data_IF_273663162869
#
_entry.id   IF_273663162869
#
_cell.length_a   1.000
_cell.length_b   1.000
_cell.length_c   1.000
_cell.angle_alpha   90.00
_cell.angle_beta   90.00
_cell.angle_gamma   90.00
#
_symmetry.space_group_name_H-M   'P 1'
#
loop_
_entity.id
_entity.type
_entity.pdbx_description
1 polymer ?
#
# COMPACT_ATOMS: atom_id res chain seq x y z
N UNK A 1 -65.39 -61.37 4.37
CA UNK A 1 -64.44 -62.51 3.48
C UNK A 1 -64.86 -62.04 2.49
N UNK A 2 -63.96 -61.17 1.34
CA UNK A 2 -64.44 -61.11 -0.30
C UNK A 2 -63.33 -61.66 -0.59
N UNK A 3 -63.43 -62.44 -1.78
CA UNK A 3 -62.60 -64.15 -2.34
C UNK A 3 -61.71 -63.06 -3.31
N UNK A 4 -60.47 -63.98 -3.64
CA UNK A 4 -59.35 -63.55 -3.97
C UNK A 4 -59.36 -63.34 -5.46
N UNK A 5 -60.79 -63.27 -6.29
CA UNK A 5 -61.03 -63.35 -7.72
C UNK A 5 -61.25 -61.85 -8.20
N UNK A 6 -61.60 -60.98 -7.27
CA UNK A 6 -62.23 -59.77 -7.69
C UNK A 6 -61.02 -58.53 -7.81
N UNK A 7 -59.61 -59.07 -7.20
CA UNK A 7 -58.49 -57.80 -7.44
C UNK A 7 -57.92 -58.17 -8.65
N UNK A 8 -58.15 -59.80 -9.67
CA UNK A 8 -57.20 -59.83 -10.31
C UNK A 8 -58.02 -58.94 -11.90
N UNK A 9 -59.28 -58.67 -11.57
CA UNK A 9 -60.45 -57.96 -12.81
C UNK A 9 -60.36 -56.41 -13.02
N UNK A 10 -60.00 -56.14 -11.28
CA UNK A 10 -59.82 -54.50 -11.23
C UNK A 10 -58.15 -54.00 -11.53
N UNK A 11 -57.34 -55.34 -11.40
CA UNK A 11 -56.23 -54.83 -12.08
C UNK A 11 -56.04 -54.83 -14.26
N UNK A 12 -56.45 -55.81 -14.45
CA UNK A 12 -56.94 -56.01 -15.78
C UNK A 12 -57.98 -54.78 -16.26
N UNK A 13 -58.71 -54.35 -15.85
CA UNK A 13 -59.23 -52.70 -16.30
C UNK A 13 -58.42 -51.68 -16.43
N UNK A 14 -57.24 -51.68 -15.58
CA UNK A 14 -56.37 -50.74 -15.11
C UNK A 14 -55.52 -50.43 -16.18
N UNK A 15 -55.16 -51.88 -17.02
CA UNK A 15 -53.98 -51.95 -17.89
C UNK A 15 -54.92 -51.71 -18.66
N UNK A 16 -55.81 -51.69 -18.95
CA UNK A 16 -56.70 -51.51 -20.56
C UNK A 16 -56.93 -50.22 -20.73
N UNK A 17 -57.44 -49.26 -19.37
CA UNK A 17 -57.63 -47.70 -19.44
C UNK A 17 -56.52 -47.24 -19.68
N UNK A 18 -54.79 -48.00 -19.27
CA UNK A 18 -53.59 -46.90 -19.62
C UNK A 18 -53.39 -47.42 -20.79
N UNK A 19 -53.64 -48.47 -21.85
CA UNK A 19 -53.25 -48.31 -23.33
C UNK A 19 -54.04 -47.45 -23.87
N UNK A 20 -55.42 -47.21 -23.73
CA UNK A 20 -56.27 -46.87 -24.18
C UNK A 20 -56.29 -45.20 -24.53
N UNK A 21 -55.20 -44.66 -23.17
CA UNK A 21 -54.53 -43.36 -22.69
C UNK A 21 -53.70 -43.06 -23.82
N UNK A 22 -52.34 -43.89 -23.70
CA UNK A 22 -51.52 -43.96 -24.35
C UNK A 22 -51.77 -44.26 -26.12
N UNK A 23 -52.56 -45.13 -26.43
CA UNK A 23 -53.06 -44.72 -27.79
C UNK A 23 -53.75 -43.37 -28.43
N UNK A 24 -54.83 -42.80 -27.21
CA UNK A 24 -55.18 -41.36 -27.78
C UNK A 24 -54.10 -40.57 -27.82
N UNK A 25 -53.02 -40.74 -26.78
CA UNK A 25 -52.11 -39.39 -27.21
C UNK A 25 -51.02 -39.41 -28.17
N UNK A 26 -50.57 -40.80 -28.43
CA UNK A 26 -50.23 -41.30 -29.89
C UNK A 26 -50.86 -40.76 -31.08
N UNK A 27 -51.84 -40.72 -30.79
CA UNK A 27 -52.96 -40.55 -32.22
C UNK A 27 -53.43 -38.49 -32.54
N UNK A 28 -52.86 -37.89 -31.66
CA UNK A 28 -53.35 -36.57 -31.19
C UNK A 28 -52.63 -35.28 -31.62
N UNK A 29 -51.26 -35.91 -32.11
CA UNK A 29 -50.11 -34.74 -32.64
C UNK A 29 -49.65 -35.49 -33.71
N UNK A 30 -50.32 -35.40 -34.70
CA UNK A 30 -49.55 -35.28 -36.33
C UNK A 30 -48.83 -33.54 -36.35
N UNK A 31 -47.61 -33.53 -35.51
CA UNK A 31 -46.79 -32.31 -35.64
C UNK A 31 -46.62 -32.28 -37.28
N UNK A 32 -47.19 -31.00 -37.97
CA UNK A 32 -47.23 -30.79 -39.38
C UNK A 32 -45.79 -30.31 -39.25
N UNK A 33 -44.99 -31.17 -40.05
CA UNK A 33 -43.72 -30.97 -40.11
C UNK A 33 -43.37 -29.88 -41.44
N UNK A 34 -44.23 -29.36 -42.18
CA UNK A 34 -44.11 -27.92 -42.90
C UNK A 34 -44.06 -26.91 -42.01
N UNK A 35 -44.79 -26.78 -40.97
CA UNK A 35 -45.02 -25.84 -40.60
C UNK A 35 -43.97 -25.59 -39.19
N UNK A 36 -43.75 -26.70 -38.50
CA UNK A 36 -42.41 -27.04 -37.97
C UNK A 36 -41.08 -26.52 -38.51
N UNK A 37 -40.68 -26.82 -39.63
CA UNK A 37 -39.90 -26.79 -40.09
C UNK A 37 -39.77 -24.78 -40.78
N UNK A 38 -41.11 -24.21 -41.36
CA UNK A 38 -41.11 -23.06 -41.93
C UNK A 38 -41.06 -22.36 -40.15
N UNK A 39 -41.75 -22.76 -39.34
CA UNK A 39 -40.84 -21.88 -37.51
C UNK A 39 -39.32 -21.77 -37.54
N UNK A 40 -38.66 -23.19 -37.67
CA UNK A 40 -37.58 -22.68 -37.42
C UNK A 40 -36.73 -22.12 -38.71
N UNK A 41 -37.31 -22.32 -39.94
CA UNK A 41 -36.54 -21.03 -41.06
C UNK A 41 -37.18 -19.71 -40.47
N UNK A 42 -37.89 -19.30 -40.12
CA UNK A 42 -38.12 -17.77 -39.29
C UNK A 42 -37.38 -17.69 -38.32
N UNK A 43 -37.10 -18.51 -37.26
CA UNK A 43 -36.35 -18.03 -36.16
C UNK A 43 -34.99 -18.25 -36.54
N UNK A 44 -34.18 -19.05 -37.35
CA UNK A 44 -32.87 -18.59 -38.28
C UNK A 44 -32.58 -17.21 -38.48
N UNK A 45 -33.68 -17.23 -39.15
CA UNK A 45 -33.32 -15.55 -40.06
C UNK A 45 -33.85 -14.36 -39.09
N UNK A 46 -34.22 -14.48 -37.76
CA UNK A 46 -34.60 -13.47 -36.66
C UNK A 46 -32.91 -13.93 -36.20
N UNK A 47 -32.60 -14.66 -35.91
CA UNK A 47 -31.55 -15.02 -35.07
C UNK A 47 -29.87 -14.57 -35.68
N UNK A 48 -30.11 -14.78 -37.28
CA UNK A 48 -28.99 -13.91 -38.17
C UNK A 48 -29.04 -12.41 -38.21
N UNK A 49 -30.52 -11.94 -37.99
CA UNK A 49 -30.82 -10.59 -37.98
C UNK A 49 -29.78 -9.53 -37.01
N UNK A 50 -30.70 -10.31 -35.43
CA UNK A 50 -30.17 -10.15 -34.47
C UNK A 50 -28.31 -10.47 -34.17
N UNK A 51 -27.88 -11.27 -34.71
CA UNK A 51 -26.34 -11.32 -34.50
C UNK A 51 -25.76 -9.74 -35.92
N UNK A 52 -26.42 -9.59 -36.81
CA UNK A 52 -25.88 -8.32 -37.81
C UNK A 52 -25.97 -7.43 -36.73
N UNK A 53 -27.08 -7.08 -36.06
CA UNK A 53 -27.44 -6.02 -34.85
C UNK A 53 -26.72 -5.63 -34.02
N UNK A 54 -25.78 -6.93 -33.42
CA UNK A 54 -25.24 -7.05 -32.12
C UNK A 54 -23.48 -6.81 -32.60
N UNK A 55 -23.90 -7.36 -33.93
CA UNK A 55 -22.04 -7.03 -34.97
C UNK A 55 -21.71 -5.50 -35.22
N UNK A 56 -23.06 -4.67 -35.16
CA UNK A 56 -22.86 -3.03 -35.64
C UNK A 56 -22.92 -2.27 -34.07
N UNK A 57 -23.62 -3.02 -33.07
CA UNK A 57 -23.20 -2.89 -31.81
C UNK A 57 -21.60 -2.57 -31.71
N UNK A 58 -21.31 -3.45 -31.56
CA UNK A 58 -19.45 -3.99 -31.45
C UNK A 58 -18.42 -2.81 -32.32
N UNK A 59 -19.05 -2.85 -33.46
CA UNK A 59 -18.07 -1.96 -34.49
C UNK A 59 -18.48 -0.64 -33.93
N UNK A 60 -19.57 -0.20 -33.57
CA UNK A 60 -19.48 1.25 -32.99
C UNK A 60 -19.30 1.62 -31.55
N UNK A 61 -19.39 0.74 -30.75
CA UNK A 61 -18.21 0.80 -29.34
C UNK A 61 -16.71 0.59 -29.34
N UNK A 62 -16.31 -0.09 -30.89
CA UNK A 62 -15.06 0.43 -31.23
C UNK A 62 -14.55 1.47 -31.57
N UNK A 63 -15.39 1.85 -32.20
CA UNK A 63 -15.19 3.48 -32.53
C UNK A 63 -15.26 4.48 -31.39
N UNK A 64 -16.61 4.36 -30.57
CA UNK A 64 -15.86 4.87 -29.52
C UNK A 64 -14.49 4.88 -28.48
N UNK A 65 -14.31 4.07 -28.38
CA UNK A 65 -13.08 2.93 -27.65
C UNK A 65 -11.99 3.90 -28.06
N UNK A 66 -12.10 4.19 -30.01
CA UNK A 66 -10.44 4.51 -30.41
C UNK A 66 -11.18 5.94 -30.06
N UNK A 67 -11.82 6.54 -30.21
CA UNK A 67 -11.85 8.21 -30.38
C UNK A 67 -11.59 7.90 -28.82
N UNK A 68 -12.09 7.57 -28.00
CA UNK A 68 -11.73 7.91 -26.44
C UNK A 68 -10.22 7.80 -25.90
N UNK A 69 -9.22 6.73 -26.71
CA UNK A 69 -8.47 6.60 -26.82
C UNK A 69 -7.53 7.78 -26.75
N UNK A 70 -7.65 8.07 -28.62
CA UNK A 70 -7.13 9.30 -28.84
C UNK A 70 -7.41 10.69 -28.22
N UNK A 71 -8.62 10.76 -27.38
CA UNK A 71 -8.42 11.89 -26.42
C UNK A 71 -7.67 11.57 -25.28
N UNK A 72 -7.69 10.66 -24.78
CA UNK A 72 -6.45 10.34 -23.63
C UNK A 72 -5.26 10.45 -23.81
N UNK A 73 -4.76 10.33 -25.07
CA UNK A 73 -3.46 10.63 -25.75
C UNK A 73 -3.38 12.25 -25.67
N UNK A 74 -4.63 13.03 -26.07
CA UNK A 74 -4.09 14.57 -26.28
C UNK A 74 -4.20 14.84 -24.78
N UNK A 75 -5.17 14.58 -23.94
CA UNK A 75 -4.77 15.05 -22.55
C UNK A 75 -3.51 14.45 -21.74
N UNK A 76 -2.81 13.22 -22.39
CA UNK A 76 -1.65 13.03 -21.60
C UNK A 76 -0.45 14.09 -22.35
N UNK A 77 -0.64 14.67 -23.73
CA UNK A 77 0.27 15.44 -24.07
C UNK A 77 0.43 16.49 -23.33
N UNK A 78 -1.11 17.05 -23.03
CA UNK A 78 -1.16 18.30 -22.67
C UNK A 78 -0.37 18.66 -21.26
N UNK A 79 -0.28 17.12 -20.32
CA UNK A 79 -0.51 16.95 -18.78
C UNK A 79 1.59 17.02 -18.66
N UNK A 80 1.94 17.01 -19.98
CA UNK A 80 3.24 16.78 -20.19
C UNK A 80 3.85 18.28 -20.16
N UNK A 81 3.07 18.80 -21.13
CA UNK A 81 3.81 20.26 -21.91
C UNK A 81 2.97 21.08 -20.05
N UNK A 82 2.44 21.03 -19.87
CA UNK A 82 2.48 21.60 -18.06
C UNK A 82 2.89 21.69 -17.17
N UNK A 83 3.37 20.29 -17.03
CA UNK A 83 4.69 19.69 -16.01
C UNK A 83 5.46 20.30 -16.51
N UNK A 84 6.28 20.33 -17.55
CA UNK A 84 7.85 20.77 -18.27
C UNK A 84 7.61 22.34 -18.00
N UNK A 85 6.19 23.24 -18.07
CA UNK A 85 6.46 24.55 -17.75
C UNK A 85 6.62 24.75 -16.29
N UNK A 86 6.00 23.37 -15.20
CA UNK A 86 6.02 23.91 -13.75
C UNK A 86 7.81 23.71 -13.61
N UNK A 87 8.12 22.52 -14.15
CA UNK A 87 10.02 21.85 -13.94
C UNK A 87 10.87 23.19 -14.26
N UNK A 88 10.03 24.19 -15.35
CA UNK A 88 11.32 25.29 -15.75
C UNK A 88 10.82 26.54 -14.24
N UNK A 89 9.77 26.53 -14.41
CA UNK A 89 9.14 27.55 -13.02
C UNK A 89 10.06 27.36 -11.76
N UNK A 90 10.28 25.95 -11.25
CA UNK A 90 10.79 25.64 -9.98
C UNK A 90 11.88 25.64 -10.07
N UNK A 91 13.11 25.21 -11.10
CA UNK A 91 14.58 25.64 -11.69
C UNK A 91 14.52 27.21 -11.66
N UNK A 92 13.70 27.92 -12.15
CA UNK A 92 13.66 29.69 -12.03
C UNK A 92 14.02 30.20 -10.78
N UNK A 93 12.76 29.76 -9.85
CA UNK A 93 12.44 29.78 -7.93
C UNK A 93 14.16 28.87 -7.82
N UNK A 94 15.02 28.12 -8.27
CA UNK A 94 16.15 27.52 -7.39
C UNK A 94 17.09 28.57 -7.90
N UNK A 95 17.36 28.86 -9.08
CA UNK A 95 18.45 29.77 -9.32
C UNK A 95 18.00 30.89 -8.81
N UNK A 96 16.95 31.82 -8.13
CA UNK A 96 16.80 33.04 -7.40
C UNK A 96 17.34 32.35 -6.43
N UNK A 97 16.55 31.80 -5.60
CA UNK A 97 17.09 31.37 -4.39
C UNK A 97 18.71 30.88 -4.10
N UNK A 98 19.55 30.73 -4.82
CA UNK A 98 20.68 30.29 -4.76
C UNK A 98 21.06 31.44 -4.91
N UNK A 99 20.81 32.53 -6.10
CA UNK A 99 21.56 33.86 -6.12
C UNK A 99 21.63 34.79 -4.61
N UNK A 100 20.30 34.29 -3.68
CA UNK A 100 19.86 35.11 -2.50
C UNK A 100 20.62 34.56 -1.70
N UNK A 101 20.95 33.45 -1.50
CA UNK A 101 21.76 32.42 -0.77
C UNK A 101 23.42 32.96 -0.97
N UNK A 102 23.51 33.46 -2.22
CA UNK A 102 24.99 34.16 -1.90
C UNK A 102 25.40 35.32 -1.78
N UNK A 103 24.28 36.10 -2.03
CA UNK A 103 24.43 37.64 -1.43
C UNK A 103 24.44 37.66 0.18
N UNK A 104 24.06 36.47 0.96
CA UNK A 104 23.72 36.56 2.24
C UNK A 104 25.11 36.13 2.97
N UNK A 105 25.68 34.89 1.77
CA UNK A 105 27.04 34.63 2.44
C UNK A 105 28.08 36.06 2.40
N UNK A 106 27.95 36.73 1.43
CA UNK A 106 28.62 37.82 1.12
C UNK A 106 28.29 38.99 2.14
N UNK A 107 26.96 39.02 2.33
CA UNK A 107 27.06 40.18 3.81
C UNK A 107 27.52 39.63 5.04
N UNK A 108 27.32 38.08 4.93
CA UNK A 108 27.89 37.38 6.44
C UNK A 108 29.66 37.83 6.45
N UNK A 109 30.33 37.51 5.61
CA UNK A 109 31.84 38.18 5.25
C UNK A 109 32.10 39.18 5.29
N UNK A 110 31.20 40.20 4.94
CA UNK A 110 31.46 41.53 5.23
C UNK A 110 30.98 41.87 6.82
N UNK A 111 30.12 41.11 7.40
CA UNK A 111 30.12 41.58 9.44
C UNK A 111 31.35 40.50 9.65
N UNK A 112 31.63 39.40 9.25
CA UNK A 112 32.58 38.98 9.97
C UNK A 112 34.14 40.08 9.68
N UNK A 113 34.17 40.48 8.54
CA UNK A 113 35.68 41.22 8.48
C UNK A 113 36.03 42.42 9.25
N UNK A 114 34.15 43.02 9.29
CA UNK A 114 34.08 44.15 10.22
C UNK A 114 34.32 44.32 11.74
N UNK A 115 33.89 42.95 12.46
CA UNK A 115 34.01 42.49 13.55
C UNK A 115 35.27 42.05 14.09
N UNK A 116 35.95 41.29 13.01
CA UNK A 116 37.44 41.30 13.56
C UNK A 116 38.53 42.37 13.78
N UNK A 117 37.96 43.83 12.98
CA UNK A 117 38.85 44.89 13.62
C UNK A 117 38.89 45.79 15.14
N UNK A 118 38.00 44.84 15.89
CA UNK A 118 37.94 45.10 17.64
C UNK A 118 38.19 44.66 18.35
N UNK A 119 38.96 42.95 18.64
CA UNK A 119 39.04 42.03 19.61
C UNK A 119 40.18 42.26 20.02
N UNK A 120 40.33 42.28 21.21
CA UNK A 120 41.82 42.25 21.87
C UNK A 120 41.76 40.41 21.57
N UNK A 121 43.56 40.14 21.78
CA UNK A 121 44.08 38.58 21.38
C UNK A 121 43.64 37.83 22.49
N UNK A 122 43.38 36.74 22.49
CA UNK A 122 43.93 35.35 23.26
C UNK A 122 43.89 34.91 24.69
N UNK A 123 43.68 33.61 25.05
CA UNK A 123 44.57 32.32 24.85
C UNK A 123 44.31 31.23 24.68
N UNK A 124 44.98 30.40 23.45
CA UNK A 124 45.36 29.13 23.75
C UNK A 124 44.09 27.44 23.32
N UNK A 125 44.59 26.97 23.11
CA UNK A 125 43.88 25.49 22.16
C UNK A 125 44.32 24.08 22.89
N UNK A 126 43.40 23.74 22.91
CA UNK A 126 43.16 22.26 23.58
C UNK A 126 43.17 21.41 22.24
N UNK A 127 44.06 19.90 22.78
CA UNK A 127 44.76 18.94 21.58
C UNK A 127 43.52 17.84 21.18
N UNK A 128 43.52 17.70 20.05
CA UNK A 128 42.84 16.38 19.57
C UNK A 128 43.20 15.03 20.10
N UNK A 129 42.01 14.69 20.01
CA UNK A 129 42.21 12.92 20.37
C UNK A 129 41.81 12.16 18.96
N UNK A 130 42.91 11.43 19.05
CA UNK A 130 42.49 10.36 17.20
C UNK A 130 41.51 9.37 17.11
N UNK A 131 40.79 8.97 16.42
CA UNK A 131 39.68 7.66 16.57
C UNK A 131 40.50 6.68 15.11
N UNK A 132 40.07 5.21 15.28
CA UNK A 132 40.91 4.49 13.93
C UNK A 132 40.24 4.09 13.26
N UNK A 133 40.50 3.68 12.09
CA UNK A 133 40.54 3.49 10.23
C UNK A 133 39.36 1.88 10.92
N UNK A 134 38.12 1.75 9.80
CA UNK A 134 38.04 0.66 9.55
C UNK A 134 38.13 -0.64 8.43
N UNK A 135 38.18 -2.15 8.66
CA UNK A 135 38.55 -3.17 7.55
C UNK A 135 37.29 -2.96 6.87
N UNK A 136 37.51 -3.67 5.46
CA UNK A 136 36.99 -3.78 4.36
C UNK A 136 35.82 -4.88 4.25
N UNK A 137 34.65 -5.13 3.69
CA UNK A 137 33.61 -6.56 3.65
C UNK A 137 33.51 -7.52 2.78
N UNK A 138 34.13 -7.18 1.78
CA UNK A 138 34.13 -7.77 0.43
C UNK A 138 34.03 -9.71 0.93
N UNK A 139 34.92 -10.24 1.90
CA UNK A 139 35.34 -11.96 1.68
C UNK A 139 34.19 -12.40 2.20
N UNK A 140 33.25 -11.63 3.06
CA UNK A 140 32.48 -12.88 3.73
C UNK A 140 31.38 -13.18 3.22
N UNK A 141 30.96 -12.44 2.09
CA UNK A 141 29.28 -13.22 1.63
C UNK A 141 29.59 -14.66 0.82
N UNK A 142 30.96 -14.93 0.08
CA UNK A 142 30.65 -16.12 -0.25
C UNK A 142 30.19 -17.24 -0.09
N UNK A 143 30.99 -17.24 1.57
CA UNK A 143 30.91 -18.28 2.32
C UNK A 143 29.48 -18.35 3.15
N UNK A 144 28.77 -17.43 3.02
CA UNK A 144 27.69 -17.54 4.06
C UNK A 144 26.81 -18.52 2.84
N UNK A 145 26.74 -17.88 1.18
CA UNK A 145 25.81 -18.38 0.27
C UNK A 145 25.85 -19.89 0.01
N UNK A 146 27.40 -20.39 0.39
CA UNK A 146 27.62 -21.49 0.27
C UNK A 146 27.33 -22.63 1.02
N UNK A 147 27.15 -22.32 2.34
CA UNK A 147 26.36 -22.81 3.59
C UNK A 147 24.83 -23.19 3.38
N UNK A 148 24.60 -21.51 2.56
CA UNK A 148 22.83 -21.69 2.53
C UNK A 148 22.60 -22.44 1.14
N UNK A 149 23.18 -22.97 0.43
CA UNK A 149 22.55 -23.90 -0.53
C UNK A 149 21.81 -23.16 -1.57
N UNK A 150 22.67 -21.44 -1.23
CA UNK A 150 21.85 -20.18 -2.56
C UNK A 150 22.50 -19.95 -3.04
N UNK A 151 22.33 -19.69 -4.68
CA UNK A 151 23.30 -19.02 -5.13
C UNK A 151 23.69 -17.54 -4.76
N UNK A 152 25.24 -17.55 -4.79
CA UNK A 152 25.83 -16.01 -4.23
C UNK A 152 24.88 -14.86 -4.65
N UNK A 153 24.57 -14.84 -5.67
CA UNK A 153 24.07 -13.74 -6.65
C UNK A 153 22.92 -13.67 -6.36
N UNK A 154 21.96 -14.66 -5.70
CA UNK A 154 20.34 -14.05 -5.62
C UNK A 154 20.58 -14.39 -3.59
N UNK A 155 21.81 -14.18 -3.02
CA UNK A 155 21.76 -14.06 -1.66
C UNK A 155 22.53 -12.24 -1.50
N UNK A 156 23.19 -12.39 -2.59
CA UNK A 156 23.81 -11.02 -2.74
C UNK A 156 22.77 -9.40 -2.87
N UNK A 157 22.01 -9.87 -4.04
CA UNK A 157 20.57 -9.27 -4.33
C UNK A 157 19.53 -9.26 -3.23
N UNK A 158 19.23 -10.27 -2.36
CA UNK A 158 18.12 -10.17 -1.16
C UNK A 158 19.17 -9.27 0.06
N UNK A 159 20.70 -9.57 0.45
CA UNK A 159 20.99 -8.91 1.26
C UNK A 159 21.00 -7.25 0.82
N UNK A 160 21.84 -7.19 -0.40
CA UNK A 160 21.16 -5.62 -1.22
C UNK A 160 20.44 -4.89 -1.21
N UNK A 161 19.17 -5.95 -1.12
CA UNK A 161 17.63 -5.09 -0.53
C UNK A 161 17.09 -5.14 1.03
N UNK A 162 17.87 -5.90 1.62
CA UNK A 162 17.73 -5.21 2.85
C UNK A 162 19.14 -4.87 3.09
N UNK A 163 20.30 -4.65 2.69
CA UNK A 163 20.96 -3.34 2.85
C UNK A 163 20.18 -1.93 2.47
N UNK A 164 19.47 -2.00 1.54
CA UNK A 164 18.67 -0.69 1.10
C UNK A 164 17.75 -0.38 1.70
N UNK A 165 17.21 -1.58 2.54
CA UNK A 165 15.92 -1.32 3.68
C UNK A 165 16.75 -0.53 4.84
N UNK A 166 17.56 -1.30 5.59
CA UNK A 166 18.54 -1.04 6.87
C UNK A 166 19.56 0.69 6.57
N UNK A 167 19.99 0.59 5.36
CA UNK A 167 20.49 1.87 5.37
C UNK A 167 20.40 2.79 4.23
N UNK A 168 19.38 3.87 4.14
CA UNK A 168 19.39 4.88 3.24
C UNK A 168 20.65 5.30 2.10
N UNK A 169 21.52 4.74 2.24
CA UNK A 169 22.72 5.12 1.77
C UNK A 169 23.29 3.66 1.31
N UNK A 170 22.42 2.38 0.35
CA UNK A 170 23.80 1.59 -0.18
C UNK A 170 23.90 2.02 -1.83
N UNK A 171 25.43 2.52 -1.54
CA UNK A 171 25.98 2.91 -3.43
C UNK A 171 26.18 1.64 -3.87
N UNK A 172 25.35 0.99 -4.37
CA UNK A 172 25.30 0.08 -5.68
C UNK A 172 26.84 0.02 -6.27
N UNK A 173 27.75 -1.12 -5.91
CA UNK A 173 29.14 -1.07 -6.40
C UNK A 173 28.75 -1.99 -7.70
N UNK A 174 28.20 -1.59 -8.27
CA UNK A 174 28.03 -2.53 -10.17
C UNK A 174 29.44 -2.25 -10.39
N UNK A 175 30.22 -2.85 -11.03
CA UNK A 175 31.70 -2.82 -11.86
C UNK A 175 31.67 -1.47 -12.18
N UNK A 176 32.22 -0.48 -12.17
CA UNK A 176 32.57 0.53 -13.02
C UNK A 176 33.01 0.22 -14.52
N UNK A 177 32.22 0.41 -15.50
CA UNK A 177 32.85 0.09 -16.63
C UNK A 177 32.78 1.46 -16.84
N UNK A 178 33.73 2.05 -17.09
CA UNK A 178 33.62 3.98 -17.58
C UNK A 178 32.97 3.88 -18.84
N UNK A 179 31.77 4.49 -18.36
CA UNK A 179 30.56 5.09 -19.42
C UNK A 179 29.51 5.64 -19.14
N UNK A 180 30.18 7.26 -18.84
CA UNK A 180 28.91 8.18 -18.88
C UNK A 180 27.24 8.47 -18.74
N UNK A 181 27.40 9.41 -17.31
CA UNK A 181 26.38 10.40 -17.17
C UNK A 181 24.88 10.57 -17.44
N UNK A 182 24.68 9.61 -17.90
CA UNK A 182 23.07 9.61 -18.56
C UNK A 182 22.00 8.85 -17.78
N UNK A 183 22.90 7.63 -16.88
CA UNK A 183 21.64 6.46 -16.50
C UNK A 183 21.86 6.34 -14.95
N UNK A 184 22.25 7.79 -14.10
CA UNK A 184 21.41 8.30 -12.89
C UNK A 184 20.08 8.53 -12.60
N UNK A 185 19.59 9.59 -13.76
CA UNK A 185 18.52 10.20 -13.56
C UNK A 185 17.33 8.66 -14.06
N UNK A 186 17.30 7.72 -14.63
CA UNK A 186 16.70 7.10 -15.23
C UNK A 186 16.44 5.19 -13.93
N UNK A 187 17.25 5.39 -13.15
CA UNK A 187 17.61 5.20 -11.82
C UNK A 187 16.44 5.57 -10.67
N UNK A 188 16.58 6.81 -10.78
CA UNK A 188 15.93 8.03 -10.13
C UNK A 188 14.47 8.29 -9.94
N UNK A 189 14.34 7.67 -11.19
CA UNK A 189 12.69 7.55 -11.63
C UNK A 189 12.04 6.52 -10.91
N UNK A 190 12.95 5.29 -12.06
CA UNK A 190 12.67 3.92 -11.38
C UNK A 190 12.26 3.64 -10.00
N UNK A 191 13.00 4.02 -8.83
CA UNK A 191 13.09 3.66 -7.79
C UNK A 191 12.12 4.79 -7.35
N UNK A 192 11.42 6.26 -7.61
CA UNK A 192 10.94 7.06 -6.75
C UNK A 192 9.52 6.38 -7.95
N UNK A 193 9.23 5.73 -8.38
CA UNK A 193 8.09 4.89 -9.31
C UNK A 193 8.03 3.75 -8.09
N UNK A 194 8.88 3.00 -8.13
CA UNK A 194 8.74 1.69 -6.56
C UNK A 194 8.56 2.17 -5.04
N UNK A 195 9.19 3.51 -5.02
CA UNK A 195 9.56 3.87 -3.68
C UNK A 195 8.27 4.00 -2.53
N UNK A 196 7.19 4.39 -3.20
CA UNK A 196 5.95 4.84 -2.49
C UNK A 196 5.22 3.70 -2.00
N UNK A 197 5.43 2.73 -2.96
CA UNK A 197 5.04 1.44 -2.31
C UNK A 197 5.64 0.49 -1.05
N UNK A 198 7.03 0.45 -1.55
CA UNK A 198 7.51 0.32 -0.63
C UNK A 198 7.85 0.64 1.26
N UNK A 199 7.83 1.76 0.93
CA UNK A 199 7.84 2.69 2.28
C UNK A 199 6.27 2.50 2.94
N UNK A 200 5.02 2.34 2.79
CA UNK A 200 3.68 2.04 2.99
C UNK A 200 3.77 0.84 3.71
N UNK A 201 4.50 -0.07 2.83
CA UNK A 201 5.04 -1.75 3.05
C UNK A 201 5.90 -1.63 4.07
N UNK A 202 6.72 -1.19 4.23
CA UNK A 202 7.60 -1.23 5.09
C UNK A 202 6.46 -1.02 6.59
N UNK A 203 6.55 0.59 6.65
CA UNK A 203 5.36 0.81 7.99
C UNK A 203 4.29 0.09 8.07
N UNK A 204 3.73 -0.51 7.17
CA UNK A 204 2.59 -1.64 7.68
C UNK A 204 3.35 -3.02 8.31
N UNK A 205 4.05 -3.23 7.42
CA UNK A 205 4.79 -4.43 8.29
C UNK A 205 5.74 -4.24 10.16
N UNK A 206 5.98 -3.23 9.49
CA UNK A 206 6.41 -2.55 11.23
C UNK A 206 5.15 -2.63 12.35
N UNK A 207 4.06 -1.95 11.89
CA UNK A 207 3.10 -2.06 12.15
C UNK A 207 2.14 -3.21 12.86
N UNK A 208 2.39 -4.02 12.08
CA UNK A 208 2.02 -5.99 11.74
C UNK A 208 2.90 -6.60 12.85
N UNK A 209 4.00 -5.91 13.16
CA UNK A 209 5.05 -6.29 13.75
C UNK A 209 5.22 -6.53 15.13
N UNK A 210 4.55 -4.99 15.81
CA UNK A 210 4.57 -4.58 16.92
C UNK A 210 2.61 -4.91 16.98
N UNK A 211 1.86 -5.52 16.26
CA UNK A 211 0.73 -6.20 16.57
C UNK A 211 0.86 -7.46 17.08
N UNK A 212 1.72 -8.30 16.47
CA UNK A 212 1.75 -10.12 16.65
C UNK A 212 2.64 -9.98 18.30
N UNK A 213 4.04 -9.24 18.35
CA UNK A 213 4.37 -8.67 19.36
C UNK A 213 3.37 -8.35 20.71
N UNK A 214 2.57 -7.56 20.49
CA UNK A 214 1.03 -7.24 21.14
C UNK A 214 0.70 -8.42 21.38
N UNK A 215 -0.15 -8.87 21.12
CA UNK A 215 -1.08 -10.13 21.24
C UNK A 215 -0.57 -11.41 21.58
N UNK A 216 0.54 -12.28 21.08
CA UNK A 216 1.55 -13.16 21.35
C UNK A 216 2.15 -13.21 22.34
N UNK A 217 2.99 -12.25 22.42
CA UNK A 217 3.95 -11.29 23.99
C UNK A 217 3.48 -10.96 25.12
N UNK A 218 2.32 -10.31 24.72
CA UNK A 218 2.31 -9.23 25.90
C UNK A 218 2.38 -7.85 26.06
N UNK A 219 3.15 -7.66 24.70
CA UNK A 219 4.46 -6.98 24.71
C UNK A 219 3.94 -5.36 24.48
N UNK A 220 3.01 -4.48 24.97
CA UNK A 220 2.75 -3.26 24.50
C UNK A 220 3.70 -2.21 24.15
N UNK A 221 4.48 -2.15 24.37
CA UNK A 221 5.39 -1.25 24.70
C UNK A 221 6.88 -1.52 24.12
N UNK A 222 8.22 -1.46 23.59
CA UNK A 222 8.99 -1.65 23.79
C UNK A 222 10.12 -1.75 24.88
N UNK A 223 9.71 -1.05 25.88
CA UNK A 223 9.77 -1.74 27.43
C UNK A 223 9.84 -3.32 27.49
N UNK A 224 8.25 -3.65 27.15
CA UNK A 224 7.68 -4.75 27.90
C UNK A 224 8.88 -5.93 27.18
N UNK A 225 9.03 -5.38 25.65
CA UNK A 225 10.34 -6.70 25.53
C UNK A 225 11.08 -6.40 26.24
N UNK A 226 11.98 -5.89 26.67
CA UNK A 226 12.97 -5.80 27.89
C UNK A 226 12.40 -6.30 29.14
N UNK A 227 11.69 -6.57 29.54
CA UNK A 227 11.44 -7.55 30.39
C UNK A 227 10.70 -8.98 30.09
N UNK A 228 10.47 -9.35 28.98
CA UNK A 228 10.13 -10.56 28.06
C UNK A 228 11.29 -11.34 28.75
N UNK A 229 10.51 -12.32 29.52
CA UNK A 229 11.35 -13.66 29.85
C UNK A 229 12.27 -14.34 28.81
N UNK A 230 13.64 -14.65 28.34
CA UNK A 230 13.81 -15.27 27.06
C UNK A 230 13.22 -16.74 27.22
N UNK A 231 13.92 -17.43 26.48
CA UNK A 231 13.83 -18.77 26.48
C UNK A 231 15.24 -19.31 26.89
N UNK A 232 15.24 -20.18 27.73
CA UNK A 232 16.09 -21.16 28.42
C UNK A 232 17.05 -21.66 27.43
N UNK A 233 18.52 -21.68 27.50
CA UNK A 233 19.18 -22.88 26.99
C UNK A 233 18.84 -24.38 27.08
N UNK A 234 18.18 -24.72 28.25
CA UNK A 234 17.90 -26.18 28.49
C UNK A 234 16.66 -26.46 27.23
N UNK A 235 15.44 -25.30 27.35
CA UNK A 235 13.93 -25.57 26.74
C UNK A 235 15.03 -25.31 25.00
N UNK A 236 15.72 -24.94 24.73
CA UNK A 236 16.54 -24.56 23.13
C UNK A 236 16.89 -25.81 22.86
N UNK A 237 17.54 -26.31 23.62
CA UNK A 237 18.48 -27.89 23.51
C UNK A 237 17.42 -28.61 23.59
N UNK A 238 16.43 -29.02 24.09
CA UNK A 238 15.49 -29.45 23.92
C UNK A 238 14.38 -29.88 22.82
N UNK A 239 14.48 -28.44 22.07
CA UNK A 239 13.65 -28.11 21.11
C UNK A 239 14.38 -28.86 19.93
N UNK A 240 15.99 -28.74 20.24
CA UNK A 240 16.61 -29.15 18.97
C UNK A 240 16.66 -30.53 18.90
N UNK A 241 16.27 -31.22 20.03
CA UNK A 241 17.16 -32.23 19.71
C UNK A 241 15.48 -33.48 19.84
N UNK A 242 14.30 -32.54 19.83
CA UNK A 242 12.83 -33.38 19.94
C UNK A 242 11.72 -31.88 19.67
N UNK A 243 11.69 -32.40 17.97
CA UNK A 243 10.53 -31.09 17.45
C UNK A 243 9.19 -30.90 17.68
N UNK A 244 8.92 -32.32 18.59
CA UNK A 244 7.07 -32.03 19.33
C UNK A 244 7.65 -31.42 20.70
N UNK A 245 9.07 -31.09 21.50
CA UNK A 245 8.88 -30.24 22.72
C UNK A 245 8.44 -29.14 22.70
N UNK A 246 6.81 -29.50 23.92
CA UNK A 246 5.48 -28.49 23.84
C UNK A 246 6.49 -27.09 23.71
N UNK A 247 6.32 -26.17 22.86
CA UNK A 247 6.65 -24.52 23.02
C UNK A 247 5.18 -24.16 23.85
N UNK A 248 5.56 -24.36 25.45
CA UNK A 248 4.73 -23.98 25.96
C UNK A 248 4.31 -22.07 26.10
N UNK A 249 4.89 -21.78 25.57
CA UNK A 249 5.54 -20.04 26.24
C UNK A 249 6.30 -19.79 24.89
N UNK A 250 5.32 -18.36 23.80
CA UNK A 250 6.47 -17.81 23.00
C UNK A 250 7.41 -17.36 23.38
N UNK A 251 8.80 -17.39 23.45
CA UNK A 251 9.52 -17.31 23.97
C UNK A 251 11.11 -17.02 22.99
N UNK A 252 11.70 -15.55 22.77
CA UNK A 252 12.76 -15.94 22.08
C UNK A 252 14.20 -16.74 22.61
N UNK A 253 14.55 -17.09 21.93
CA UNK A 253 15.71 -17.48 22.23
C UNK A 253 16.96 -16.31 21.37
N UNK A 254 17.87 -15.76 22.77
CA UNK A 254 18.58 -14.87 22.59
C UNK A 254 20.07 -14.91 22.99
N UNK A 255 20.28 -16.66 22.90
CA UNK A 255 21.65 -17.13 22.90
C UNK A 255 22.30 -16.49 21.80
N UNK A 256 23.91 -17.09 22.25
CA UNK A 256 24.97 -16.24 21.03
C UNK A 256 24.80 -17.56 19.78
N UNK A 257 24.46 -16.82 18.92
CA UNK A 257 23.61 -17.58 17.34
C UNK A 257 22.23 -17.72 17.15
N UNK A 258 21.80 -16.61 18.03
CA UNK A 258 19.87 -16.94 17.90
C UNK A 258 19.55 -16.83 16.87
N UNK A 259 20.42 -15.89 15.47
CA UNK A 259 19.48 -15.67 14.22
C UNK A 259 19.65 -17.19 13.59
N UNK A 260 20.37 -17.80 13.82
CA UNK A 260 20.36 -19.29 13.84
C UNK A 260 19.93 -20.60 13.74
N UNK A 261 19.41 -19.71 15.62
CA UNK A 261 18.87 -20.74 16.31
C UNK A 261 17.38 -21.59 15.71
N UNK A 262 17.48 -23.39 15.94
CA UNK A 262 16.34 -23.93 15.53
C UNK A 262 15.02 -23.35 15.70
N UNK A 263 15.06 -22.82 17.12
CA UNK A 263 13.96 -22.42 18.03
C UNK A 263 13.15 -21.10 17.36
N UNK A 264 14.29 -20.85 16.79
CA UNK A 264 13.81 -18.97 16.24
C UNK A 264 13.28 -19.40 15.31
N UNK A 265 13.99 -20.47 14.14
CA UNK A 265 13.92 -20.73 12.75
C UNK A 265 12.73 -21.84 12.43
N UNK A 266 12.08 -22.95 13.30
CA UNK A 266 11.36 -23.93 13.20
C UNK A 266 10.47 -22.99 13.86
N UNK A 267 10.12 -22.44 14.89
CA UNK A 267 9.33 -21.91 15.78
C UNK A 267 8.24 -21.31 14.73
N UNK A 268 6.80 -21.52 15.28
CA UNK A 268 5.50 -20.89 14.82
C UNK A 268 5.46 -19.74 14.47
N UNK A 269 6.49 -18.81 15.23
CA UNK A 269 6.40 -17.39 14.74
C UNK A 269 6.76 -16.94 13.43
N UNK A 270 7.61 -17.84 12.66
CA UNK A 270 7.48 -17.58 11.12
C UNK A 270 6.23 -17.88 10.35
N UNK A 271 5.86 -19.30 10.47
CA UNK A 271 4.65 -19.55 9.91
C UNK A 271 3.35 -19.24 10.37
N UNK A 272 2.92 -18.79 11.52
CA UNK A 272 1.78 -17.71 11.97
C UNK A 272 1.64 -16.61 11.45
N UNK A 273 3.41 -15.64 11.75
CA UNK A 273 3.35 -14.55 11.38
C UNK A 273 3.13 -14.28 9.95
N UNK A 274 3.74 -15.54 8.79
CA UNK A 274 3.23 -15.63 7.46
C UNK A 274 1.72 -15.57 7.42
N UNK A 275 0.70 -16.70 8.22
CA UNK A 275 -0.22 -17.02 7.92
C UNK A 275 -1.09 -15.74 8.48
N UNK A 276 -0.76 -14.86 9.65
CA UNK A 276 -1.05 -13.64 9.66
C UNK A 276 -1.25 -12.46 8.65
N UNK A 277 -0.01 -12.29 8.37
CA UNK A 277 0.13 -11.35 7.44
C UNK A 277 -1.03 -11.89 6.23
N UNK A 278 -0.79 -12.98 5.57
CA UNK A 278 -1.69 -13.27 4.56
C UNK A 278 -3.21 -13.17 5.28
N UNK A 279 -3.32 -13.26 6.28
CA UNK A 279 -4.96 -13.45 6.52
C UNK A 279 -5.39 -11.82 6.63
N UNK A 280 -4.83 -10.73 6.87
CA UNK A 280 -4.43 -9.35 6.99
C UNK A 280 -5.26 -8.99 5.70
N UNK A 281 -3.73 -9.51 4.71
CA UNK A 281 -4.33 -8.89 3.57
C UNK A 281 -5.18 -9.30 2.91
N UNK A 282 -5.44 -10.89 2.81
CA UNK A 282 -6.86 -11.06 2.58
C UNK A 282 -8.16 -10.63 3.49
N UNK A 283 -8.37 -10.47 4.59
CA UNK A 283 -9.10 -9.66 5.10
C UNK A 283 -9.73 -7.90 4.46
N UNK A 284 -8.25 -7.47 4.08
CA UNK A 284 -8.90 -6.31 3.31
C UNK A 284 -8.98 -6.79 1.90
N UNK A 285 -8.27 -7.70 1.17
CA UNK A 285 -9.16 -8.00 0.16
C UNK A 285 -9.96 -8.33 0.13
N UNK A 286 -10.90 -9.07 1.10
CA UNK A 286 -12.00 -9.35 1.45
C UNK A 286 -13.09 -8.08 1.43
N UNK A 287 -12.70 -7.22 2.36
CA UNK A 287 -13.36 -5.74 2.64
C UNK A 287 -13.53 -4.81 0.91
N UNK A 288 -12.13 -5.11 0.54
CA UNK A 288 -12.26 -4.55 -0.93
C UNK A 288 -12.94 -4.97 -2.30
N UNK A 289 -13.19 -6.13 -1.74
CA UNK A 289 -13.76 -7.85 -2.90
C UNK A 289 -15.56 -7.29 -2.91
N UNK A 290 -15.79 -6.73 -1.50
CA UNK A 290 -17.55 -6.16 -1.45
C UNK A 290 -17.60 -5.21 -2.14
N UNK A 291 -16.57 -4.34 -2.02
CA UNK A 291 -16.74 -3.21 -3.18
C UNK A 291 -16.86 -3.15 -4.37
N UNK A 292 -16.25 -4.31 -5.03
CA UNK A 292 -16.26 -4.76 -6.19
C UNK A 292 -17.33 -6.00 -6.81
N UNK A 293 -18.30 -6.57 -5.84
CA UNK A 293 -19.33 -7.27 -6.46
C UNK A 293 -20.44 -6.82 -7.06
N UNK A 294 -20.88 -7.15 -8.17
CA UNK A 294 -22.16 -6.20 -8.91
C UNK A 294 -23.15 -6.19 -7.80
N UNK A 295 -23.71 -5.13 -7.56
CA UNK A 295 -25.08 -5.06 -6.70
C UNK A 295 -26.75 -4.90 -7.90
N UNK A 296 -27.48 -5.34 -7.46
CA UNK A 296 -28.75 -4.84 -7.93
C UNK A 296 -28.76 -3.35 -8.64
N UNK A 297 -29.08 -2.46 -9.61
CA UNK A 297 -29.42 -1.48 -10.09
C UNK A 297 -30.95 -1.43 -9.88
N UNK A 298 -31.41 -0.78 -9.09
CA UNK A 298 -33.09 -0.33 -9.33
C UNK A 298 -33.60 0.54 -10.17
N UNK A 299 -32.59 0.94 -10.57
CA UNK A 299 -33.15 1.82 -11.81
C UNK A 299 -32.98 1.58 -13.01
N UNK A 300 -32.39 0.68 -13.33
CA UNK A 300 -32.20 -0.34 -14.56
C UNK A 300 -33.00 -1.67 -14.50
N UNK A 301 -33.47 -2.06 -13.93
CA UNK A 301 -34.33 -3.30 -12.66
C UNK A 301 -33.34 -4.72 -13.69
N UNK A 302 -31.70 -4.57 -13.21
CA UNK A 302 -30.79 -5.26 -13.50
C UNK A 302 -29.67 -5.32 -12.33
N UNK A 303 -28.62 -6.36 -12.25
CA UNK A 303 -27.58 -6.12 -12.16
C UNK A 303 -26.66 -5.48 -12.30
N UNK A 304 -26.19 -4.85 -11.69
CA UNK A 304 -25.02 -4.22 -12.49
C UNK A 304 -23.84 -5.26 -13.33
N UNK A 305 -23.03 -4.63 -14.44
CA UNK A 305 -22.27 -5.06 -15.36
C UNK A 305 -20.93 -5.17 -14.63
N UNK A 306 -20.09 -6.00 -15.01
CA UNK A 306 -18.72 -5.92 -14.42
C UNK A 306 -17.94 -4.64 -14.29
N UNK A 307 -17.98 -4.38 -15.50
CA UNK A 307 -17.13 -2.47 -15.75
C UNK A 307 -18.04 -1.63 -15.13
N UNK A 308 -19.25 -1.79 -14.49
CA UNK A 308 -20.20 -0.90 -13.76
C UNK A 308 -19.55 -0.64 -12.09
N UNK A 309 -19.52 -1.91 -11.56
CA UNK A 309 -19.01 -2.56 -10.63
C UNK A 309 -17.24 -1.87 -10.27
N UNK A 310 -16.67 -2.48 -11.37
CA UNK A 310 -15.35 -1.64 -11.20
C UNK A 310 -15.00 -0.06 -11.02
N UNK A 311 -15.82 0.50 -11.45
CA UNK A 311 -15.94 1.48 -11.74
C UNK A 311 -16.12 2.32 -10.54
N UNK A 312 -17.29 1.80 -9.66
CA UNK A 312 -17.56 1.94 -8.80
C UNK A 312 -16.86 1.75 -7.70
N UNK A 313 -15.89 0.66 -7.63
CA UNK A 313 -15.10 0.23 -6.28
C UNK A 313 -13.82 1.27 -6.85
N UNK A 314 -13.66 1.64 -7.79
CA UNK A 314 -12.32 2.69 -7.93
C UNK A 314 -12.94 3.81 -7.50
N UNK A 315 -13.82 4.75 -7.57
CA UNK A 315 -14.68 5.47 -6.94
C UNK A 315 -13.94 5.57 -5.24
N UNK A 316 -14.87 4.51 -4.95
CA UNK A 316 -14.65 4.25 -3.14
C UNK A 316 -12.90 4.00 -3.01
N UNK A 317 -12.17 3.67 -3.96
CA UNK A 317 -10.85 3.39 -3.05
C UNK A 317 -10.00 5.20 -3.26
N UNK A 318 -10.53 5.61 -4.50
CA UNK A 318 -10.14 6.66 -4.55
C UNK A 318 -10.47 7.82 -3.36
N UNK A 319 -11.59 7.44 -3.04
CA UNK A 319 -12.02 8.08 -1.88
C UNK A 319 -11.64 7.95 -0.49
N UNK A 320 -11.25 6.88 -0.52
CA UNK A 320 -10.90 6.25 0.81
C UNK A 320 -9.46 7.17 0.55
N UNK A 321 -8.45 6.97 -0.29
CA UNK A 321 -6.89 7.58 -0.25
C UNK A 321 -7.12 8.84 0.25
N UNK A 322 -7.96 9.63 -0.37
CA UNK A 322 -8.31 10.88 -0.86
C UNK A 322 -8.68 10.96 1.11
N UNK A 323 -9.65 10.71 1.63
CA UNK A 323 -9.85 10.67 2.93
C UNK A 323 -8.45 10.14 3.77
N UNK A 324 -7.59 9.46 3.58
CA UNK A 324 -6.38 9.22 4.63
C UNK A 324 -5.81 10.02 3.95
N UNK A 325 -5.06 10.89 2.76
CA UNK A 325 -4.05 11.87 2.44
C UNK A 325 -4.65 13.03 3.41
N UNK A 326 -5.69 13.46 3.45
CA UNK A 326 -6.37 14.07 4.81
C UNK A 326 -6.08 13.69 6.19
N UNK A 327 -6.45 12.65 6.43
CA UNK A 327 -6.12 12.43 7.55
C UNK A 327 -4.59 12.45 8.13
N UNK A 328 -3.98 11.97 6.99
CA UNK A 328 -2.34 12.22 7.34
C UNK A 328 -2.04 12.98 7.45
N UNK A 329 -2.45 14.22 6.52
CA UNK A 329 -1.74 15.61 6.61
C UNK A 329 -2.06 16.09 7.94
N UNK A 330 -3.57 16.62 8.62
CA UNK A 330 -4.02 16.66 9.83
C UNK A 330 -3.22 16.14 10.86
N UNK A 331 -2.36 15.01 10.98
CA UNK A 331 -1.69 14.30 12.26
C UNK A 331 -0.09 15.18 11.80
N UNK A 332 0.31 15.13 10.85
CA UNK A 332 1.25 15.99 10.29
C UNK A 332 1.48 16.79 10.72
N UNK A 333 0.10 17.50 10.48
CA UNK A 333 0.02 19.43 11.12
C UNK A 333 0.12 19.27 12.66
N UNK A 334 -0.72 18.49 13.33
CA UNK A 334 -0.61 18.29 14.98
C UNK A 334 0.75 18.22 15.21
N UNK A 335 1.16 16.99 14.65
CA UNK A 335 2.39 16.53 15.41
C UNK A 335 3.65 18.07 15.00
N UNK A 336 3.57 18.57 14.19
CA UNK A 336 4.82 19.97 13.41
C UNK A 336 4.42 20.88 15.06
N UNK A 337 2.79 21.23 15.12
CA UNK A 337 2.32 22.19 16.05
C UNK A 337 2.72 21.55 17.25
N UNK A 338 2.75 20.67 17.62
CA UNK A 338 2.98 20.41 19.07
C UNK A 338 4.13 19.88 19.37
N UNK A 339 5.10 19.78 18.56
CA UNK A 339 6.71 19.50 18.83
C UNK A 339 7.31 21.26 18.83
N UNK A 340 6.49 21.88 17.79
CA UNK A 340 6.90 23.40 18.12
C UNK A 340 6.59 24.12 19.09
N UNK A 341 5.48 23.88 19.94
CA UNK A 341 5.10 24.40 21.00
C UNK A 341 5.53 24.17 22.29
N UNK A 342 5.88 22.68 22.02
CA UNK A 342 6.78 21.68 23.18
C UNK A 342 8.30 22.47 22.75
N UNK A 343 9.12 22.60 21.94
CA UNK A 343 10.29 23.10 22.24
C UNK A 343 10.21 24.27 22.78
N UNK A 344 9.48 25.69 22.33
CA UNK A 344 9.08 26.34 22.63
C UNK A 344 8.96 26.57 24.46
N UNK A 345 8.16 25.41 24.67
CA UNK A 345 8.32 25.68 26.29
C UNK A 345 9.49 25.19 27.26
N UNK A 346 10.64 24.71 26.48
CA UNK A 346 11.47 24.32 26.83
C UNK A 346 12.56 25.43 26.87
N UNK A 347 12.78 26.04 25.59
CA UNK A 347 13.44 27.53 25.60
C UNK A 347 13.14 28.73 26.79
N UNK A 348 11.84 28.27 26.93
CA UNK A 348 10.92 29.43 27.59
C UNK A 348 11.41 29.28 29.44
N UNK A 349 11.33 27.93 29.87
CA UNK A 349 11.36 27.22 30.92
C UNK A 349 13.15 28.02 31.06
N UNK A 350 13.96 27.41 30.63
CA UNK A 350 15.77 28.18 30.73
C UNK A 350 15.82 29.58 30.69
N UNK A 351 15.16 30.12 29.75
CA UNK A 351 15.18 31.93 29.63
C UNK A 351 14.00 32.15 31.00
N UNK A 352 13.75 31.56 31.97
CA UNK A 352 12.87 31.96 33.09
C UNK A 352 11.80 33.11 32.40
N UNK A 353 10.90 32.73 31.53
CA UNK A 353 10.31 33.67 30.92
C UNK A 353 8.72 33.85 31.63
N UNK A 354 8.18 34.99 31.40
CA UNK A 354 6.97 35.05 32.50
C UNK A 354 5.82 34.95 31.56
N UNK A 355 5.86 34.34 30.22
CA UNK A 355 4.85 34.08 30.03
C UNK A 355 4.05 32.41 29.63
N UNK A 356 5.44 31.61 30.02
CA UNK A 356 5.56 30.45 30.12
C UNK A 356 4.08 29.75 30.35
N UNK A 357 3.47 29.96 31.44
CA UNK A 357 1.97 29.60 31.56
C UNK A 357 1.02 29.55 30.58
N UNK A 358 0.77 30.61 30.13
CA UNK A 358 0.45 30.42 28.61
C UNK A 358 0.48 29.35 27.37
N UNK A 359 1.76 29.33 27.26
CA UNK A 359 2.59 28.24 26.17
C UNK A 359 2.22 26.82 26.75
N UNK A 360 2.23 26.74 27.88
CA UNK A 360 1.54 25.41 28.52
C UNK A 360 0.48 25.45 28.42
N UNK A 361 -0.33 25.61 28.64
CA UNK A 361 -2.02 26.21 28.08
C UNK A 361 -2.45 26.13 26.71
N UNK A 362 -1.36 26.21 25.55
CA UNK A 362 -1.53 26.26 24.58
C UNK A 362 -1.31 25.02 23.88
N UNK A 363 -0.44 24.02 24.62
CA UNK A 363 0.13 22.92 24.74
C UNK A 363 -1.12 21.59 24.65
N UNK A 364 -1.96 22.21 26.19
CA UNK A 364 -3.17 21.47 26.68
C UNK A 364 -3.92 21.59 26.03
N UNK A 365 -4.24 22.54 25.17
CA UNK A 365 -5.22 22.90 24.07
C UNK A 365 -4.88 21.93 22.77
N UNK A 366 -3.26 21.94 22.35
CA UNK A 366 -3.51 20.97 21.29
C UNK A 366 -3.52 19.64 21.80
N UNK A 367 -3.69 19.35 22.93
CA UNK A 367 -3.77 17.58 23.05
C UNK A 367 -5.19 17.41 23.08
N UNK A 368 -5.95 18.61 23.89
CA UNK A 368 -7.22 18.22 23.71
C UNK A 368 -8.11 18.49 22.78
N UNK A 369 -7.43 19.25 21.43
CA UNK A 369 -8.20 18.85 20.33
C UNK A 369 -7.36 17.35 18.93
N UNK A 370 -6.46 17.52 19.45
CA UNK A 370 -5.55 16.42 18.74
C UNK A 370 -5.42 16.57 17.37
N UNK A 371 -5.21 15.62 16.13
CA UNK A 371 -5.19 15.61 15.35
C UNK A 371 -6.51 16.16 14.06
N UNK A 372 -7.60 15.47 14.71
CA UNK A 372 -9.31 16.12 14.19
C UNK A 372 -9.65 17.42 14.45
N UNK A 373 -8.84 18.64 15.26
CA UNK A 373 -8.79 19.31 15.64
C UNK A 373 -8.07 20.63 14.72
N UNK A 374 -7.10 20.07 13.68
CA UNK A 374 -6.24 20.43 13.24
C UNK A 374 -7.30 20.84 11.56
N UNK A 375 -8.17 21.73 11.53
CA UNK A 375 -8.87 21.94 10.12
C UNK A 375 -7.75 22.27 9.00
N UNK A 376 -8.60 21.89 7.88
CA UNK A 376 -8.00 22.38 6.93
C UNK A 376 -8.46 23.97 6.10
N UNK A 377 -8.76 24.88 7.10
CA UNK A 377 -9.07 25.88 6.67
C UNK A 377 -8.52 26.85 6.40
N UNK A 378 -6.91 26.74 7.01
CA UNK A 378 -5.71 27.58 6.65
C UNK A 378 -5.07 27.46 5.61
N UNK A 379 -5.61 26.10 4.62
CA UNK A 379 -5.42 25.34 3.25
C UNK A 379 -5.86 26.17 2.53
N UNK A 380 -6.76 27.40 2.49
CA UNK A 380 -6.98 28.22 1.74
C UNK A 380 -5.45 28.85 0.75
N UNK A 381 -5.91 28.48 -0.54
CA UNK A 381 -4.25 29.02 -1.41
C UNK A 381 -4.35 30.36 -1.08
N UNK A 382 -3.16 31.08 -0.63
CA UNK A 382 -2.90 32.35 -0.87
C UNK A 382 -2.71 32.54 -2.33
N UNK A 383 -3.89 33.27 -2.55
CA UNK A 383 -4.45 33.63 -3.80
C UNK A 383 -3.16 34.15 -4.19
N UNK A 384 -1.72 34.18 -4.76
CA UNK A 384 -0.83 35.34 -4.87
C UNK A 384 -0.94 36.45 -5.78
N UNK A 385 -2.25 36.58 -6.46
CA UNK A 385 -3.21 37.50 -7.47
C UNK A 385 -4.53 37.82 -6.76
N UNK A 386 -4.11 38.67 -5.54
CA UNK A 386 -5.57 39.48 -4.73
C UNK A 386 -5.81 40.66 -5.83
N UNK A 387 -6.50 40.00 -6.68
CA UNK A 387 -7.45 40.84 -7.49
C UNK A 387 -8.39 40.99 -7.09
N UNK A 388 -8.43 42.54 -6.15
CA UNK A 388 -9.35 42.87 -5.31
C UNK A 388 -10.55 43.08 -6.50
N UNK A 389 -11.93 42.43 -6.39
CA UNK A 389 -12.89 42.86 -7.10
C UNK A 389 -13.57 43.89 -6.22
N UNK A 390 -13.31 44.84 -7.03
CA UNK A 390 -13.47 46.38 -6.27
C UNK A 390 -14.89 46.89 -7.29
N UNK A 391 -16.34 46.71 -6.54
CA UNK A 391 -17.62 47.17 -6.84
C UNK A 391 -17.65 47.45 -8.81
N UNK A 392 -18.40 46.53 -9.26
CA UNK A 392 -19.82 47.01 -9.45
C UNK A 392 -20.97 45.93 -9.59
#
# INVERSE_FOLDING_TARGET
>A
MAGPGQERLDDARRNEDFHKQAAAHARGKTVDFEEERHRLQQFILESQRKIAELERGEADLHGQIMDDQDQLQKLAGEAADARQVHDNDVRALHNQIHAREEEVEQLRQTIRRNARSKLPLDPAPVPASAGPSRPTVDLAIADVAKSLDVDADVLSKLMGVMELVNNGRARVMIGSTNGGGKQSKRKAQEKAAVAPQTGDLVKKAHAMMRQVTYQRFGCEQATDFIFHTPATEEEVEAFANDDQACIRKWQFDFSEGYTSSAWNMAGLIQREFLAYIAAEQLARYRGNWKQFQPKWDPSKDRMETRAEAIARGQVILFQRRMSSKTINAQHDKYNHCHNTVQSTITLKEEDGANNLATWKRMLDLLVLLGANGMSEEEERPRNPHGIQDSDV
#
